data_IF_507214345782
#
_entry.id   IF_507214345782
#
_cell.length_a   1.000
_cell.length_b   1.000
_cell.length_c   1.000
_cell.angle_alpha   90.00
_cell.angle_beta   90.00
_cell.angle_gamma   90.00
#
_symmetry.space_group_name_H-M   'P 1'
#
loop_
_entity.id
_entity.type
_entity.pdbx_description
1 polymer ?
#
# COMPACT_ATOMS: atom_id res chain seq x y z
N UNK A 1 26.01 -39.17 28.35
CA UNK A 1 25.92 -38.22 27.99
C UNK A 1 24.40 -37.61 28.35
N UNK A 2 24.39 -37.31 29.22
CA UNK A 2 22.93 -35.91 29.44
C UNK A 2 22.93 -34.84 28.92
N UNK A 3 21.53 -34.68 28.40
CA UNK A 3 21.24 -33.26 27.62
C UNK A 3 21.56 -32.26 29.42
N UNK A 4 22.46 -31.03 29.14
CA UNK A 4 22.61 -30.29 29.73
C UNK A 4 21.64 -29.03 30.52
N UNK A 5 20.10 -29.19 29.99
CA UNK A 5 19.34 -28.47 30.49
C UNK A 5 18.07 -29.19 31.08
N UNK A 6 17.70 -29.29 31.98
CA UNK A 6 16.57 -30.09 32.68
C UNK A 6 15.15 -29.13 31.85
N UNK A 7 15.15 -28.23 31.39
CA UNK A 7 13.95 -27.15 31.28
C UNK A 7 13.90 -27.18 29.58
N UNK A 8 14.70 -28.37 28.68
CA UNK A 8 14.16 -28.54 27.61
C UNK A 8 13.76 -30.36 27.52
N UNK A 9 14.13 -31.02 28.32
CA UNK A 9 13.74 -32.67 27.95
C UNK A 9 12.42 -32.66 28.78
N UNK A 10 12.07 -34.05 28.39
CA UNK A 10 10.27 -34.39 28.85
C UNK A 10 11.01 -35.12 30.13
N UNK A 11 10.31 -34.85 31.51
CA UNK A 11 10.44 -35.11 33.12
C UNK A 11 9.71 -36.14 32.81
N UNK A 12 10.21 -37.33 33.53
CA UNK A 12 8.91 -38.30 33.88
C UNK A 12 9.47 -38.47 34.87
N UNK A 13 8.62 -38.10 35.84
CA UNK A 13 8.67 -38.60 37.54
C UNK A 13 8.02 -40.10 37.61
N UNK A 14 8.73 -40.79 38.07
CA UNK A 14 8.55 -42.39 38.31
C UNK A 14 7.34 -42.55 39.45
N UNK A 15 6.59 -43.24 39.26
CA UNK A 15 5.42 -44.35 39.68
C UNK A 15 4.92 -44.04 41.09
N UNK A 16 3.58 -43.62 41.21
CA UNK A 16 2.73 -43.28 42.27
C UNK A 16 1.79 -45.12 42.26
N UNK A 17 1.93 -45.65 43.06
CA UNK A 17 0.95 -47.15 42.61
C UNK A 17 -0.26 -46.73 43.07
N UNK A 18 -1.26 -46.96 41.96
CA UNK A 18 -2.35 -47.14 42.41
C UNK A 18 -2.91 -48.26 43.13
N UNK A 19 -4.32 -48.11 44.38
CA UNK A 19 -4.42 -48.77 44.96
C UNK A 19 -5.20 -50.53 44.53
N UNK A 20 -4.80 -50.47 43.29
CA UNK A 20 -4.71 -52.33 42.67
C UNK A 20 -3.24 -52.59 42.38
N UNK A 21 -1.91 -51.76 42.82
CA UNK A 21 -0.96 -51.90 42.49
C UNK A 21 0.03 -51.77 41.31
N UNK A 22 -0.83 -51.17 40.53
CA UNK A 22 -0.34 -50.53 38.97
C UNK A 22 0.37 -49.25 39.27
N UNK A 23 1.35 -49.11 38.48
CA UNK A 23 2.49 -48.23 38.66
C UNK A 23 2.12 -46.70 37.51
N UNK A 24 1.31 -46.07 37.88
CA UNK A 24 1.03 -44.16 37.47
C UNK A 24 2.11 -43.76 37.55
N UNK A 25 2.56 -43.32 35.90
CA UNK A 25 3.58 -42.32 36.17
C UNK A 25 2.83 -41.07 35.23
N UNK A 26 3.65 -39.95 36.02
CA UNK A 26 2.66 -38.78 35.17
C UNK A 26 4.30 -38.04 35.07
N UNK A 27 4.35 -37.52 33.18
CA UNK A 27 4.37 -36.84 33.12
C UNK A 27 4.50 -35.45 32.85
N UNK A 28 5.64 -34.51 33.09
CA UNK A 28 5.62 -33.52 33.23
C UNK A 28 6.09 -32.88 32.07
N UNK A 29 5.31 -32.42 31.43
CA UNK A 29 5.52 -32.09 29.68
C UNK A 29 6.24 -30.44 30.01
N UNK A 30 7.24 -30.53 29.06
CA UNK A 30 8.28 -29.17 29.97
C UNK A 30 7.06 -27.76 29.11
N UNK A 31 7.25 -26.85 30.42
CA UNK A 31 6.42 -26.11 30.28
C UNK A 31 6.20 -25.02 29.11
N UNK A 32 4.64 -25.34 28.60
CA UNK A 32 4.22 -24.94 27.17
C UNK A 32 3.88 -23.67 26.79
N UNK A 33 5.02 -22.50 27.48
CA UNK A 33 5.56 -21.08 27.10
C UNK A 33 6.02 -21.12 25.45
N UNK A 34 6.18 -22.68 24.70
CA UNK A 34 6.36 -22.76 23.63
C UNK A 34 4.68 -23.34 22.87
N UNK A 35 4.07 -22.99 23.67
CA UNK A 35 2.55 -23.10 22.70
C UNK A 35 2.89 -21.73 22.07
N UNK A 36 3.41 -21.49 20.42
CA UNK A 36 3.18 -20.52 19.54
C UNK A 36 2.58 -19.72 20.30
N UNK A 37 2.84 -18.11 20.61
CA UNK A 37 2.92 -17.05 20.06
C UNK A 37 2.75 -17.43 18.26
N UNK A 38 1.70 -17.74 17.68
CA UNK A 38 1.48 -18.61 16.69
C UNK A 38 2.11 -17.80 15.49
N UNK A 39 3.09 -19.03 14.75
CA UNK A 39 3.54 -18.31 13.28
C UNK A 39 2.15 -17.85 12.52
N UNK A 40 1.10 -17.93 12.73
CA UNK A 40 -0.30 -17.95 12.60
C UNK A 40 -0.69 -16.32 12.79
N UNK A 41 -0.25 -15.56 14.03
CA UNK A 41 -0.33 -14.88 15.01
C UNK A 41 0.37 -13.94 14.97
N UNK A 42 1.76 -14.07 14.50
CA UNK A 42 2.86 -13.61 13.45
C UNK A 42 2.69 -12.71 12.16
N UNK A 43 2.14 -13.80 11.54
CA UNK A 43 1.67 -13.64 10.18
C UNK A 43 0.50 -13.05 9.78
N UNK A 44 -0.23 -12.52 10.61
CA UNK A 44 -1.65 -11.79 10.94
C UNK A 44 -1.21 -10.29 11.37
N UNK A 45 -0.25 -9.78 12.11
CA UNK A 45 0.53 -9.03 12.59
C UNK A 45 1.39 -8.59 11.54
N UNK A 46 2.00 -9.00 10.52
CA UNK A 46 2.79 -8.65 9.14
C UNK A 46 1.69 -8.34 8.55
N UNK A 47 1.14 -9.21 8.23
CA UNK A 47 -0.14 -8.60 7.13
C UNK A 47 -1.01 -7.13 7.74
N UNK A 48 -1.14 -7.01 8.76
CA UNK A 48 -1.82 -5.86 9.23
C UNK A 48 -0.76 -4.97 9.20
N UNK A 49 0.26 -4.89 9.19
CA UNK A 49 1.26 -3.44 9.16
C UNK A 49 1.45 -3.49 7.65
N UNK A 50 1.43 -5.00 6.74
CA UNK A 50 1.49 -4.63 5.73
C UNK A 50 0.08 -3.40 5.01
N UNK A 51 -0.84 -4.07 5.55
CA UNK A 51 -2.29 -3.17 5.10
C UNK A 51 -1.95 -1.93 5.40
N UNK A 52 -1.65 -1.51 6.46
CA UNK A 52 -1.75 -0.24 6.63
C UNK A 52 -0.66 0.71 6.36
N UNK A 53 0.30 -0.18 5.85
CA UNK A 53 1.57 0.20 5.26
C UNK A 53 0.69 0.87 3.62
N UNK A 54 0.64 -0.38 3.07
CA UNK A 54 -0.46 0.42 1.84
C UNK A 54 -1.80 1.31 1.77
N UNK A 55 -2.28 1.41 2.99
CA UNK A 55 -3.39 1.82 3.03
C UNK A 55 -2.65 4.00 3.31
N UNK A 56 -1.64 3.93 3.87
CA UNK A 56 -1.29 5.55 3.71
C UNK A 56 -0.60 5.45 2.80
N UNK A 57 -0.19 4.76 1.80
CA UNK A 57 0.74 4.74 0.24
C UNK A 57 -0.43 4.94 -0.20
N UNK A 58 -1.72 4.38 -0.44
CA UNK A 58 -2.81 5.03 -1.42
C UNK A 58 -3.78 6.42 -1.12
N UNK A 59 -3.91 6.26 0.07
CA UNK A 59 -4.01 7.60 0.71
C UNK A 59 -3.14 8.81 0.10
N UNK A 60 -1.59 8.60 -0.08
CA UNK A 60 -0.78 9.55 -0.51
C UNK A 60 -1.22 9.78 -1.77
N UNK A 61 -1.06 8.37 -2.65
CA UNK A 61 -1.25 8.29 -3.57
C UNK A 61 -2.25 9.39 -4.64
N UNK A 62 -3.73 9.04 -3.51
CA UNK A 62 -4.80 9.97 -3.59
C UNK A 62 -5.10 11.13 -3.87
N UNK A 63 -4.24 11.40 -2.64
CA UNK A 63 -3.87 13.30 -2.10
C UNK A 63 -3.02 13.82 -3.60
N UNK A 64 -1.98 13.20 -4.30
CA UNK A 64 -0.88 13.21 -5.12
C UNK A 64 -2.28 13.35 -6.72
N UNK A 65 -2.41 12.74 -6.54
CA UNK A 65 -3.25 12.39 -8.14
C UNK A 65 -5.02 13.34 -8.27
N UNK A 66 -5.40 13.66 -6.68
CA UNK A 66 -6.10 15.09 -7.06
C UNK A 66 -5.34 16.28 -7.49
N UNK A 67 -4.45 16.26 -6.79
CA UNK A 67 -3.71 17.89 -7.35
C UNK A 67 -2.72 17.66 -8.52
N UNK A 68 -2.88 16.55 -9.50
CA UNK A 68 -2.15 16.14 -10.45
C UNK A 68 -2.81 16.48 -11.42
N UNK A 69 -4.84 15.94 -11.16
CA UNK A 69 -5.83 16.17 -11.88
C UNK A 69 -6.38 17.41 -11.67
N UNK A 70 -6.20 18.32 -11.10
CA UNK A 70 -6.41 19.88 -10.78
C UNK A 70 -5.54 20.81 -11.78
N UNK A 71 -4.15 20.11 -11.78
CA UNK A 71 -3.18 20.67 -12.42
C UNK A 71 -3.53 20.87 -14.05
N UNK A 72 -3.85 19.50 -14.32
CA UNK A 72 -3.82 18.98 -15.65
C UNK A 72 -5.41 19.91 -16.21
N UNK A 73 -6.36 19.79 -15.33
CA UNK A 73 -7.74 20.39 -15.58
C UNK A 73 -7.50 22.35 -15.78
N UNK A 74 -6.78 23.18 -14.86
CA UNK A 74 -6.39 24.22 -15.25
C UNK A 74 -5.25 24.37 -16.12
N UNK A 75 -4.59 23.63 -16.61
CA UNK A 75 -3.50 23.36 -18.28
C UNK A 75 -4.83 23.58 -19.41
N UNK A 76 -5.52 22.83 -19.03
CA UNK A 76 -6.61 22.23 -20.37
C UNK A 76 -7.29 24.10 -20.43
N UNK A 77 -8.24 24.59 -19.41
CA UNK A 77 -8.72 26.08 -19.75
C UNK A 77 -7.47 27.08 -20.14
N UNK A 78 -5.97 26.84 -19.95
CA UNK A 78 -5.17 27.58 -20.81
C UNK A 78 -4.94 27.03 -21.97
N UNK A 79 -4.60 26.38 -22.54
CA UNK A 79 -4.96 25.53 -23.64
C UNK A 79 -5.91 26.18 -24.67
N UNK A 80 -7.13 26.13 -24.11
CA UNK A 80 -8.24 26.87 -24.90
C UNK A 80 -8.64 28.03 -25.08
N UNK A 81 -7.97 28.44 -24.12
CA UNK A 81 -7.69 30.09 -23.94
C UNK A 81 -6.95 30.47 -25.26
N UNK A 82 -5.44 29.91 -25.24
CA UNK A 82 -4.75 29.69 -26.25
C UNK A 82 -4.95 29.43 -28.01
N UNK A 83 -6.28 28.34 -27.55
CA UNK A 83 -6.52 28.16 -29.33
C UNK A 83 -7.09 29.52 -29.29
N UNK A 84 -7.88 29.92 -28.99
CA UNK A 84 -9.11 30.81 -28.69
C UNK A 84 -7.95 32.49 -29.52
N UNK A 85 -7.35 32.45 -28.84
CA UNK A 85 -6.02 33.37 -29.30
C UNK A 85 -5.73 33.55 -30.61
N UNK A 86 -5.24 32.13 -31.02
CA UNK A 86 -4.91 31.50 -32.04
C UNK A 86 -5.95 32.13 -33.34
N UNK A 87 -7.03 31.74 -33.19
CA UNK A 87 -7.94 31.78 -34.06
C UNK A 87 -8.69 32.90 -34.17
N UNK A 88 -8.54 33.65 -33.50
CA UNK A 88 -8.50 35.64 -33.38
C UNK A 88 -7.40 36.11 -34.34
N UNK A 89 -6.19 35.51 -34.00
CA UNK A 89 -4.67 36.23 -34.38
C UNK A 89 -5.07 35.32 -36.35
N UNK A 90 -5.21 34.32 -36.98
CA UNK A 90 -5.51 33.67 -37.57
C UNK A 90 -6.60 34.56 -39.15
N UNK A 91 -8.39 34.80 -38.09
CA UNK A 91 -8.80 35.50 -38.87
C UNK A 91 -8.45 36.78 -38.98
N UNK A 92 -7.48 37.93 -38.42
CA UNK A 92 -7.51 38.77 -38.06
C UNK A 92 -6.36 39.43 -39.58
N UNK A 93 -5.68 38.04 -39.21
CA UNK A 93 -4.59 38.13 -40.52
C UNK A 93 -5.27 37.77 -42.01
N UNK A 94 -6.24 37.11 -42.23
CA UNK A 94 -7.15 36.62 -43.27
C UNK A 94 -8.07 38.47 -43.74
N UNK A 95 -8.43 38.86 -42.72
CA UNK A 95 -9.02 40.17 -43.07
C UNK A 95 -8.07 41.56 -43.44
N UNK A 96 -6.87 41.48 -42.97
CA UNK A 96 -5.77 42.49 -43.10
C UNK A 96 -5.46 42.09 -44.59
N UNK A 97 -5.07 40.90 -45.47
CA UNK A 97 -4.80 40.35 -46.78
C UNK A 97 -5.92 40.94 -47.48
N UNK A 98 -6.78 40.75 -46.83
CA UNK A 98 -8.23 40.71 -48.12
C UNK A 98 -8.29 42.33 -47.96
N UNK A 99 -8.41 43.32 -46.92
CA UNK A 99 -8.25 44.82 -47.33
C UNK A 99 -6.88 45.14 -47.82
N UNK A 100 -5.55 44.28 -47.84
CA UNK A 100 -4.50 44.86 -48.91
C UNK A 100 -4.57 44.33 -50.13
N UNK A 101 -5.43 43.62 -50.52
CA UNK A 101 -5.72 43.12 -51.60
C UNK A 101 -6.83 44.02 -52.99
N UNK A 102 -7.82 44.51 -51.59
CA UNK A 102 -8.84 45.58 -52.56
C UNK A 102 -7.82 47.04 -52.45
N UNK A 103 -7.39 47.51 -51.36
CA UNK A 103 -6.57 48.71 -51.56
C UNK A 103 -5.36 48.59 -52.39
N UNK A 104 -4.71 47.53 -53.49
CA UNK A 104 -4.20 46.93 -54.63
C UNK A 104 -4.82 47.23 -55.83
N UNK A 105 -5.98 46.90 -56.00
CA UNK A 105 -6.59 46.82 -56.87
C UNK A 105 -8.08 48.00 -57.27
N UNK A 106 -8.05 49.08 -56.25
CA UNK A 106 -8.32 50.38 -56.78
C UNK A 106 -7.96 51.04 -56.62
N UNK A 107 -6.16 51.05 -57.12
CA UNK A 107 -5.03 52.07 -57.43
C UNK A 107 -4.93 51.24 -58.46
#
# INVERSE_FOLDING_TARGET
VLPANPEESWQVYSSAQDSEGRCVCTVVAPQQTMCSRDARTKQLRQLLEKVQNMTQSIQNLDQRTQKDLQYVQRMEVQLRGLESKFKQVEESHKQNIAKQYKVRTNT
#
